data_IF_640867043305
#
_entry.id   IF_640867043305
#
_cell.length_a   1.000
_cell.length_b   1.000
_cell.length_c   1.000
_cell.angle_alpha   90.00
_cell.angle_beta   90.00
_cell.angle_gamma   90.00
#
_symmetry.space_group_name_H-M   'P 1'
#
loop_
_entity.id
_entity.type
_entity.pdbx_description
1 polymer ?
#
# COMPACT_ATOMS: atom_id res chain seq x y z
N UNK A 1 -3.29 10.25 -51.29
CA UNK A 1 -2.95 8.62 -51.26
C UNK A 1 -1.82 8.10 -50.66
N UNK A 2 -1.60 8.26 -49.84
CA UNK A 2 -0.41 8.18 -48.60
C UNK A 2 -0.59 7.65 -47.40
N UNK A 3 0.09 6.51 -47.33
CA UNK A 3 0.86 5.65 -45.94
C UNK A 3 1.65 4.31 -46.59
N UNK A 4 3.01 4.16 -46.46
CA UNK A 4 2.70 3.86 -44.96
C UNK A 4 3.94 3.97 -43.70
N UNK A 5 3.53 4.45 -42.60
CA UNK A 5 4.51 4.54 -41.84
C UNK A 5 3.99 4.08 -39.98
N UNK A 6 3.98 3.39 -40.24
CA UNK A 6 3.21 2.62 -39.06
C UNK A 6 3.53 0.75 -38.51
N UNK A 7 4.52 0.24 -38.81
CA UNK A 7 5.15 -0.79 -38.37
C UNK A 7 6.66 -0.46 -37.84
N UNK A 8 6.65 -0.09 -36.47
CA UNK A 8 7.78 0.19 -36.15
C UNK A 8 8.27 0.45 -34.56
N UNK A 9 7.17 0.28 -34.13
CA UNK A 9 6.07 0.52 -32.59
C UNK A 9 6.19 -0.43 -31.93
N UNK A 10 5.69 -1.56 -31.65
CA UNK A 10 5.17 -3.29 -31.47
C UNK A 10 6.23 -3.96 -31.03
N UNK A 11 7.46 -3.80 -30.78
CA UNK A 11 8.46 -4.79 -30.80
C UNK A 11 9.19 -4.60 -29.55
N UNK A 12 8.76 -3.23 -28.55
CA UNK A 12 9.26 -2.98 -27.05
C UNK A 12 8.51 -3.33 -26.19
N UNK A 13 7.69 -4.03 -26.09
CA UNK A 13 6.56 -4.14 -25.04
C UNK A 13 6.23 -4.99 -24.51
N UNK A 14 7.21 -6.59 -25.46
CA UNK A 14 6.72 -8.15 -25.09
C UNK A 14 8.33 -8.77 -24.55
N UNK A 15 8.80 -7.97 -23.60
CA UNK A 15 10.52 -8.33 -23.38
C UNK A 15 10.67 -8.58 -22.11
N UNK A 16 10.00 -8.17 -21.31
CA UNK A 16 10.22 -7.96 -19.39
C UNK A 16 9.71 -8.65 -18.63
N UNK A 17 8.34 -9.20 -18.75
CA UNK A 17 7.52 -9.67 -17.89
C UNK A 17 7.71 -11.27 -17.56
N UNK A 18 8.79 -11.94 -18.18
CA UNK A 18 9.12 -13.74 -17.90
C UNK A 18 10.20 -13.30 -16.63
N UNK A 19 11.43 -12.28 -16.49
CA UNK A 19 12.06 -12.42 -15.39
C UNK A 19 11.50 -12.04 -14.10
N UNK A 20 10.48 -11.93 -13.79
CA UNK A 20 9.74 -11.29 -12.54
C UNK A 20 9.06 -12.31 -11.69
N UNK A 21 8.57 -13.59 -12.59
CA UNK A 21 8.05 -14.59 -11.85
C UNK A 21 8.79 -15.74 -11.36
N UNK A 22 10.13 -15.60 -11.33
CA UNK A 22 11.22 -16.63 -10.96
C UNK A 22 11.81 -16.32 -9.47
N UNK A 23 11.41 -14.95 -9.47
CA UNK A 23 12.11 -14.79 -7.75
C UNK A 23 11.20 -15.53 -6.76
N UNK A 24 10.16 -15.96 -7.11
CA UNK A 24 9.35 -16.09 -5.93
C UNK A 24 9.85 -17.91 -5.60
N UNK A 25 10.59 -18.38 -5.51
CA UNK A 25 11.12 -20.03 -5.25
C UNK A 25 12.00 -19.86 -4.13
N UNK A 26 12.26 -18.89 -3.15
CA UNK A 26 12.60 -18.83 -1.79
C UNK A 26 11.98 -18.14 -0.89
N UNK A 27 11.35 -18.21 -0.16
CA UNK A 27 10.49 -17.50 1.00
C UNK A 27 12.16 -16.03 1.50
N UNK A 28 13.62 -16.90 1.96
CA UNK A 28 14.46 -16.06 1.84
C UNK A 28 14.97 -15.15 1.20
N UNK A 29 14.81 -15.74 0.25
CA UNK A 29 15.65 -14.59 -0.71
C UNK A 29 14.51 -13.25 -1.11
N UNK A 30 13.10 -13.24 -1.42
CA UNK A 30 12.11 -12.39 -1.75
C UNK A 30 12.47 -11.69 0.15
N UNK A 31 12.78 -12.45 1.02
CA UNK A 31 12.24 -11.40 2.55
C UNK A 31 13.88 -10.33 2.32
N UNK A 32 14.84 -10.96 1.74
CA UNK A 32 16.10 -10.08 1.70
C UNK A 32 15.99 -9.31 0.52
N UNK A 33 15.37 -9.42 -0.75
CA UNK A 33 15.34 -8.20 -1.56
C UNK A 33 14.69 -6.94 -1.36
N UNK A 34 13.21 -7.20 -0.04
CA UNK A 34 12.91 -6.51 0.07
C UNK A 34 13.13 -5.45 1.49
N UNK A 35 14.21 -6.11 1.91
CA UNK A 35 15.12 -5.69 3.05
C UNK A 35 16.08 -5.04 2.46
N UNK A 36 16.94 -5.41 1.33
CA UNK A 36 17.70 -4.75 0.34
C UNK A 36 17.63 -3.17 0.26
N UNK A 37 16.27 -2.86 -0.23
CA UNK A 37 16.09 -1.31 -0.84
C UNK A 37 15.84 -0.36 0.53
N UNK A 38 16.18 -0.83 1.72
CA UNK A 38 16.73 -0.27 3.29
C UNK A 38 17.86 0.87 3.38
N UNK A 39 17.89 1.61 2.36
CA UNK A 39 19.00 2.94 1.89
C UNK A 39 17.99 4.05 2.21
N UNK A 40 18.14 4.55 3.31
CA UNK A 40 18.61 5.90 3.87
C UNK A 40 19.91 6.19 3.13
N UNK A 41 19.47 6.99 2.73
CA UNK A 41 20.11 7.81 1.19
C UNK A 41 21.56 8.47 2.00
N UNK A 42 22.76 7.64 2.65
CA UNK A 42 23.99 7.94 2.59
C UNK A 42 24.37 9.09 3.57
N UNK A 43 23.51 9.59 4.40
CA UNK A 43 23.93 10.75 5.06
C UNK A 43 22.87 10.49 6.59
N UNK A 44 23.51 10.41 7.72
CA UNK A 44 22.85 9.62 8.17
C UNK A 44 21.46 10.98 9.41
N UNK A 45 20.78 9.79 10.28
CA UNK A 45 19.25 10.04 10.12
C UNK A 45 18.97 10.85 10.61
N UNK A 46 18.16 11.72 9.93
CA UNK A 46 18.37 13.14 10.51
C UNK A 46 17.12 13.85 11.34
N UNK A 47 17.17 15.26 11.30
CA UNK A 47 16.21 15.52 12.68
C UNK A 47 14.88 15.38 12.46
N UNK A 48 14.72 15.50 10.82
CA UNK A 48 13.52 15.75 10.36
C UNK A 48 12.95 14.00 10.34
N UNK A 49 14.01 12.95 9.73
CA UNK A 49 13.78 11.62 9.59
C UNK A 49 12.97 11.00 11.05
N UNK A 50 13.86 11.64 12.17
CA UNK A 50 13.40 11.33 13.66
C UNK A 50 11.96 11.18 13.78
N UNK A 51 11.71 12.75 13.66
CA UNK A 51 10.49 13.20 13.93
C UNK A 51 9.05 12.46 13.22
N UNK A 52 9.39 12.20 12.11
CA UNK A 52 8.54 11.26 10.79
C UNK A 52 8.74 9.70 11.80
N UNK A 53 9.81 9.03 12.33
CA UNK A 53 9.99 7.46 12.86
C UNK A 53 9.26 7.62 14.44
N UNK A 54 9.55 8.68 15.20
CA UNK A 54 8.91 8.33 16.54
C UNK A 54 7.82 8.05 16.52
N UNK A 55 6.65 7.80 16.18
CA UNK A 55 5.67 6.74 15.83
C UNK A 55 6.05 5.74 15.18
N UNK A 56 7.02 5.20 14.88
CA UNK A 56 7.60 3.79 14.27
C UNK A 56 7.89 3.47 15.00
N UNK A 57 6.92 2.42 16.30
CA UNK A 57 7.84 1.66 17.32
C UNK A 57 7.75 0.29 16.57
N UNK A 58 7.12 -0.12 15.79
CA UNK A 58 7.22 -1.58 15.14
C UNK A 58 8.74 -1.88 14.24
N UNK A 59 9.34 -1.10 14.33
CA UNK A 59 10.30 -1.23 13.50
C UNK A 59 11.87 -1.06 14.44
N UNK A 60 12.56 -1.93 14.50
CA UNK A 60 13.50 -2.64 15.34
C UNK A 60 14.52 -1.59 14.79
N UNK A 61 15.15 -1.50 13.09
CA UNK A 61 16.05 -0.48 12.95
C UNK A 61 16.06 1.01 12.89
N UNK A 62 14.38 1.38 12.86
CA UNK A 62 14.06 2.88 12.89
C UNK A 62 14.21 3.23 14.69
N UNK A 63 13.93 2.36 15.62
CA UNK A 63 13.76 2.29 16.86
C UNK A 63 15.13 2.60 17.10
N UNK A 64 16.34 1.75 16.86
CA UNK A 64 17.36 1.68 16.76
C UNK A 64 18.41 3.40 16.54
N UNK A 65 17.83 3.03 15.55
CA UNK A 65 18.32 4.97 14.73
C UNK A 65 18.36 6.01 15.60
N UNK A 66 16.40 6.15 16.56
CA UNK A 66 15.89 7.02 17.04
C UNK A 66 16.86 6.92 18.23
N UNK A 67 17.21 5.70 18.99
CA UNK A 67 18.21 5.32 20.44
C UNK A 67 19.62 6.06 20.39
N UNK A 68 19.91 5.87 18.71
CA UNK A 68 21.69 6.21 18.61
C UNK A 68 21.60 7.87 18.03
N UNK A 69 20.38 8.40 17.30
CA UNK A 69 20.61 10.07 17.72
C UNK A 69 20.23 10.74 18.66
N UNK A 70 19.47 10.10 19.85
CA UNK A 70 18.86 10.44 20.83
C UNK A 70 20.58 10.54 21.75
N UNK A 71 21.12 9.27 22.12
CA UNK A 71 22.33 9.44 22.86
C UNK A 71 23.37 10.59 22.12
N UNK A 72 23.68 10.53 20.47
CA UNK A 72 24.02 11.82 19.67
C UNK A 72 23.54 13.00 20.55
N UNK A 73 22.27 13.75 20.51
CA UNK A 73 22.07 14.43 21.30
C UNK A 73 22.07 14.72 22.73
N UNK A 74 22.00 13.98 23.58
CA UNK A 74 22.32 13.74 25.07
C UNK A 74 24.04 14.15 25.40
N UNK A 75 24.87 13.32 24.28
CA UNK A 75 26.22 13.99 24.57
C UNK A 75 26.69 14.96 23.57
N UNK A 76 25.62 15.96 23.15
CA UNK A 76 25.82 16.94 22.19
C UNK A 76 25.57 17.83 23.16
N UNK A 77 24.45 17.86 23.87
CA UNK A 77 23.64 18.84 24.79
C UNK A 77 24.58 18.80 26.10
N UNK A 78 25.22 17.52 26.30
CA UNK A 78 26.32 17.60 27.70
C UNK A 78 27.76 18.53 27.47
N UNK A 79 27.39 19.34 25.30
CA UNK A 79 28.73 20.05 25.88
C UNK A 79 28.35 21.26 25.11
N UNK A 80 26.86 21.82 25.52
CA UNK A 80 26.59 23.18 25.61
C UNK A 80 25.58 23.12 24.26
N UNK A 81 24.38 24.33 24.32
CA UNK A 81 23.06 23.88 23.65
C UNK A 81 23.76 24.77 21.94
N UNK A 82 23.68 24.12 20.96
CA UNK A 82 23.67 23.99 19.19
C UNK A 82 22.50 25.01 19.39
N UNK A 83 22.86 25.92 17.93
CA UNK A 83 21.96 26.73 17.60
C UNK A 83 20.82 25.93 17.02
N UNK A 84 19.69 26.48 16.99
CA UNK A 84 18.30 25.88 16.09
C UNK A 84 18.35 26.78 15.00
N UNK A 85 18.54 25.69 13.86
CA UNK A 85 19.01 25.70 12.21
C UNK A 85 17.13 26.51 11.67
N UNK A 86 17.42 27.25 10.91
CA UNK A 86 16.48 28.16 10.35
C UNK A 86 15.51 27.52 9.86
N UNK A 87 14.55 27.56 9.86
CA UNK A 87 13.15 27.07 9.22
C UNK A 87 13.13 27.64 7.41
N UNK A 88 13.07 26.75 6.62
CA UNK A 88 13.76 26.89 5.30
C UNK A 88 11.85 26.85 4.70
N UNK A 89 12.03 27.62 3.49
CA UNK A 89 11.00 28.03 2.56
C UNK A 89 10.13 27.06 2.63
N UNK A 90 8.57 27.34 2.67
CA UNK A 90 7.67 26.30 2.32
C UNK A 90 7.30 25.86 0.72
N UNK A 91 8.04 24.61 0.63
CA UNK A 91 8.00 24.37 -0.86
C UNK A 91 6.62 23.11 -0.66
N UNK A 92 5.96 23.29 -0.85
CA UNK A 92 4.39 22.37 -0.31
C UNK A 92 4.30 21.55 -1.19
N UNK A 93 4.73 21.52 -2.08
CA UNK A 93 5.47 19.85 -3.26
C UNK A 93 6.21 19.31 -2.98
N UNK A 94 7.44 19.88 -2.48
CA UNK A 94 8.22 19.07 -2.30
C UNK A 94 8.58 18.56 -1.03
N UNK A 95 7.10 18.94 0.10
CA UNK A 95 7.49 18.55 1.27
C UNK A 95 6.35 17.54 1.30
N UNK A 96 5.38 17.71 0.45
CA UNK A 96 4.44 16.69 -0.24
C UNK A 96 5.06 14.81 -0.28
N UNK A 97 5.75 15.84 -1.57
CA UNK A 97 7.22 14.28 -2.19
C UNK A 97 7.40 13.73 -1.07
N UNK A 98 8.15 14.38 -0.16
CA UNK A 98 8.96 14.31 0.72
C UNK A 98 8.59 13.26 1.86
N UNK A 99 7.29 13.77 2.18
CA UNK A 99 6.55 12.87 3.01
C UNK A 99 5.97 11.41 2.57
N UNK A 100 5.29 11.23 1.31
CA UNK A 100 4.91 10.47 0.53
C UNK A 100 6.51 9.45 0.72
N UNK A 101 7.53 9.65 0.41
CA UNK A 101 8.81 8.72 0.25
C UNK A 101 8.92 8.16 2.13
N UNK A 102 9.11 9.18 2.78
CA UNK A 102 9.26 9.21 3.83
C UNK A 102 8.19 7.65 4.76
N UNK A 103 6.84 8.11 4.51
CA UNK A 103 5.80 6.99 4.90
C UNK A 103 5.85 5.84 4.16
N UNK A 104 6.31 5.77 2.60
CA UNK A 104 6.70 4.48 2.14
C UNK A 104 7.91 3.61 2.52
N UNK A 105 9.18 4.25 3.62
CA UNK A 105 9.87 3.62 3.96
C UNK A 105 9.11 3.07 5.16
N UNK A 106 8.31 3.70 5.81
CA UNK A 106 7.46 2.89 7.23
C UNK A 106 6.91 2.14 6.95
N UNK A 107 6.16 2.14 5.73
CA UNK A 107 5.07 1.15 5.22
C UNK A 107 6.03 0.05 5.14
N UNK A 108 6.99 0.22 3.75
CA UNK A 108 7.70 -0.79 2.89
C UNK A 108 7.91 -2.27 4.54
N UNK A 109 8.76 -1.23 5.93
CA UNK A 109 9.25 -2.30 6.96
C UNK A 109 8.03 -2.67 7.30
N UNK A 110 6.97 -1.80 7.71
CA UNK A 110 6.00 -2.24 8.37
C UNK A 110 5.73 -3.39 8.23
N UNK A 111 4.69 -3.79 7.22
CA UNK A 111 4.26 -4.51 6.43
C UNK A 111 4.81 -5.79 6.19
N UNK A 112 5.91 -5.76 5.89
CA UNK A 112 7.22 -6.87 6.13
C UNK A 112 7.07 -7.48 7.79
N UNK A 113 6.93 -6.56 8.79
CA UNK A 113 6.56 -7.44 10.33
C UNK A 113 5.29 -8.02 10.62
N UNK A 114 4.41 -7.65 9.73
CA UNK A 114 2.72 -8.68 9.59
C UNK A 114 2.62 -9.36 8.99
N UNK A 115 2.11 -10.51 9.98
CA UNK A 115 2.23 -12.11 9.71
C UNK A 115 1.01 -11.95 8.54
N UNK A 116 0.73 -12.30 7.46
CA UNK A 116 -0.18 -12.85 6.23
C UNK A 116 -1.20 -14.37 6.50
N UNK A 117 -2.36 -13.90 7.25
CA UNK A 117 -3.29 -15.31 7.60
C UNK A 117 -4.05 -16.05 6.46
N UNK A 118 -2.78 -16.57 5.93
CA UNK A 118 -3.10 -17.46 4.33
C UNK A 118 -4.06 -18.36 4.95
N UNK A 119 -4.12 -19.07 6.20
CA UNK A 119 -4.42 -20.44 6.60
C UNK A 119 -5.87 -19.81 7.55
N UNK A 120 -6.29 -18.70 7.48
CA UNK A 120 -7.04 -18.07 8.36
C UNK A 120 -8.82 -19.11 8.50
N UNK A 121 -8.92 -19.64 7.78
CA UNK A 121 -10.11 -20.33 7.32
C UNK A 121 -10.19 -21.75 8.37
N UNK A 122 -8.59 -22.25 8.74
CA UNK A 122 -8.75 -23.61 9.34
C UNK A 122 -7.93 -23.26 10.93
N UNK A 123 -7.26 -21.79 10.90
CA UNK A 123 -6.21 -21.62 12.10
C UNK A 123 -6.83 -20.77 12.94
N UNK A 124 -7.63 -19.74 12.56
CA UNK A 124 -8.47 -18.83 13.10
C UNK A 124 -9.58 -17.55 12.80
N UNK A 125 -10.21 -18.31 12.08
CA UNK A 125 -11.31 -17.73 11.24
C UNK A 125 -11.19 -16.21 11.18
N UNK A 126 -12.35 -15.37 11.11
CA UNK A 126 -12.05 -13.63 10.57
C UNK A 126 -11.33 -13.22 11.75
N UNK A 127 -11.21 -13.62 12.94
CA UNK A 127 -10.51 -12.85 14.35
C UNK A 127 -9.38 -13.15 13.56
N UNK A 128 -8.28 -13.65 12.67
CA UNK A 128 -7.11 -13.94 12.06
C UNK A 128 -6.84 -12.29 11.25
N UNK A 129 -8.21 -12.34 10.29
CA UNK A 129 -8.05 -11.12 9.35
C UNK A 129 -8.31 -9.91 9.91
N UNK A 130 -9.16 -9.98 10.48
CA UNK A 130 -9.46 -8.54 11.13
C UNK A 130 -7.80 -8.35 12.27
N UNK A 131 -6.86 -9.38 13.12
CA UNK A 131 -5.79 -8.72 13.12
C UNK A 131 -4.86 -8.47 12.05
N UNK A 132 -4.77 -8.86 10.93
CA UNK A 132 -4.20 -8.44 9.71
C UNK A 132 -4.56 -7.19 9.74
N UNK A 133 -5.92 -6.72 9.13
CA UNK A 133 -6.43 -5.50 8.83
C UNK A 133 -5.51 -4.51 10.34
N UNK A 134 -5.82 -4.62 11.09
CA UNK A 134 -5.77 -3.72 12.21
C UNK A 134 -4.15 -3.48 12.39
N UNK A 135 -3.45 -4.88 12.21
CA UNK A 135 -1.68 -4.29 12.19
C UNK A 135 -1.51 -3.52 10.49
N UNK A 136 -2.14 -3.70 9.47
CA UNK A 136 -1.86 -2.91 8.73
C UNK A 136 -2.50 -1.32 8.81
N UNK A 137 -3.40 -0.91 9.66
CA UNK A 137 -3.33 0.22 9.84
C UNK A 137 -2.76 0.54 10.85
N UNK A 138 -2.25 -0.30 11.55
CA UNK A 138 -1.10 0.12 12.42
C UNK A 138 -0.08 0.98 11.98
N UNK A 139 0.50 0.27 10.99
CA UNK A 139 1.40 0.51 10.07
C UNK A 139 1.26 1.79 9.02
N UNK A 140 -0.25 1.81 8.62
CA UNK A 140 -0.88 3.09 8.06
C UNK A 140 -0.31 4.26 8.80
N UNK A 141 -0.98 3.97 10.33
CA UNK A 141 -1.22 5.15 11.25
C UNK A 141 0.51 5.65 12.10
N UNK A 142 1.02 4.80 11.88
CA UNK A 142 2.81 4.83 12.43
C UNK A 142 3.54 5.93 11.28
N UNK A 143 2.96 5.13 10.05
CA UNK A 143 3.20 6.29 8.89
C UNK A 143 3.00 7.54 8.33
N UNK A 144 1.78 8.13 9.52
CA UNK A 144 1.78 9.27 9.37
C UNK A 144 0.26 9.17 8.32
N UNK A 145 -0.36 8.42 7.64
CA UNK A 145 -1.67 8.27 7.29
C UNK A 145 -2.76 8.22 8.37
N UNK A 146 -3.46 9.07 7.80
CA UNK A 146 -5.33 9.10 8.85
C UNK A 146 -5.93 7.83 8.91
N UNK A 147 -7.32 7.78 9.01
CA UNK A 147 -7.93 6.17 8.79
C UNK A 147 -8.13 6.44 7.36
N UNK A 148 -8.02 4.92 7.19
CA UNK A 148 -8.07 4.73 5.22
C UNK A 148 -9.37 5.66 4.88
N UNK A 149 -10.21 5.55 5.45
CA UNK A 149 -11.73 6.56 4.69
C UNK A 149 -11.17 8.20 4.75
N UNK A 150 -10.88 8.54 5.59
CA UNK A 150 -10.16 10.02 5.46
C UNK A 150 -9.19 10.53 4.73
N UNK A 151 -8.42 9.31 4.16
CA UNK A 151 -7.27 9.76 3.61
C UNK A 151 -8.04 9.50 2.29
N UNK A 152 -9.02 8.52 1.86
CA UNK A 152 -9.43 8.59 0.33
C UNK A 152 -10.25 9.38 0.44
N UNK A 153 -11.11 10.31 0.96
CA UNK A 153 -11.77 11.68 0.93
C UNK A 153 -10.84 12.40 1.08
N UNK A 154 -10.02 12.80 1.42
CA UNK A 154 -8.66 13.99 0.83
C UNK A 154 -8.30 13.83 -0.69
N UNK A 155 -7.95 12.51 -0.95
CA UNK A 155 -7.94 12.25 -1.90
C UNK A 155 -8.92 12.64 -3.04
N UNK A 156 -9.99 12.23 -2.87
CA UNK A 156 -10.98 12.21 -4.11
C UNK A 156 -11.48 14.02 -4.47
N UNK A 157 -11.39 14.82 -3.22
CA UNK A 157 -11.73 15.88 -2.20
C UNK A 157 -10.17 16.53 -3.98
N UNK A 158 -9.64 16.16 -4.10
CA UNK A 158 -8.14 17.03 -4.64
C UNK A 158 -8.03 16.33 -5.97
N UNK A 159 -8.35 14.83 -5.98
CA UNK A 159 -8.21 14.56 -7.34
C UNK A 159 -9.82 15.04 -8.37
N UNK A 160 -10.60 15.46 -7.59
CA UNK A 160 -12.02 15.98 -8.05
C UNK A 160 -11.53 17.60 -8.25
N UNK A 161 -11.00 18.20 -7.57
CA UNK A 161 -11.19 19.88 -7.72
C UNK A 161 -10.51 20.16 -9.30
N UNK A 162 -11.41 21.14 -9.44
CA UNK A 162 -11.74 21.52 -10.74
C UNK A 162 -12.79 20.86 -11.51
N UNK A 163 -13.13 19.72 -11.18
CA UNK A 163 -14.46 19.06 -12.23
C UNK A 163 -15.19 19.90 -12.42
N UNK A 164 -16.04 20.18 -13.86
CA UNK A 164 -16.79 20.95 -14.02
C UNK A 164 -18.17 19.73 -14.20
N UNK A 165 -17.86 19.03 -15.12
CA UNK A 165 -18.94 17.88 -15.42
C UNK A 165 -18.57 16.80 -14.84
N UNK A 166 -19.95 15.58 -14.99
CA UNK A 166 -19.83 14.24 -14.23
C UNK A 166 -18.73 13.63 -14.84
N UNK A 167 -18.53 13.79 -16.51
CA UNK A 167 -17.58 13.14 -17.09
C UNK A 167 -16.38 13.26 -16.79
N UNK A 168 -15.44 14.59 -16.03
CA UNK A 168 -14.29 14.91 -15.73
C UNK A 168 -14.24 14.42 -14.50
N UNK A 169 -15.45 14.32 -13.42
CA UNK A 169 -15.39 13.60 -12.24
C UNK A 169 -15.09 12.39 -12.36
N UNK A 170 -16.19 11.45 -13.07
CA UNK A 170 -15.48 9.91 -13.34
C UNK A 170 -14.73 9.80 -13.67
N UNK A 171 -13.49 10.61 -14.81
CA UNK A 171 -12.71 10.85 -15.13
C UNK A 171 -11.29 10.82 -13.79
N UNK A 172 -11.14 11.56 -13.32
CA UNK A 172 -10.69 11.59 -12.53
C UNK A 172 -10.82 10.67 -10.55
N UNK A 173 -11.90 9.70 -11.01
CA UNK A 173 -12.44 9.05 -9.78
C UNK A 173 -12.09 7.56 -10.15
N UNK A 174 -11.74 7.43 -11.63
CA UNK A 174 -11.25 6.15 -12.17
C UNK A 174 -10.54 5.06 -11.53
N UNK A 175 -9.21 5.34 -10.75
CA UNK A 175 -8.44 5.29 -10.48
C UNK A 175 -8.45 4.34 -8.86
N UNK A 176 -9.52 5.12 -8.13
CA UNK A 176 -10.31 4.95 -7.26
C UNK A 176 -11.22 4.47 -6.90
N UNK A 177 -11.40 3.75 -7.56
CA UNK A 177 -12.91 3.11 -7.85
C UNK A 177 -12.98 1.70 -8.62
N UNK A 178 -14.09 0.34 -8.13
CA UNK A 178 -13.96 -0.22 -8.88
C UNK A 178 -14.14 -0.67 -10.74
N UNK A 179 -13.69 -1.19 -11.34
CA UNK A 179 -13.59 -1.24 -12.49
C UNK A 179 -15.18 -1.35 -13.01
N UNK A 180 -16.33 -2.17 -12.29
CA UNK A 180 -17.50 -2.91 -12.56
C UNK A 180 -18.49 -1.60 -12.05
N UNK A 181 -18.06 -1.26 -11.25
CA UNK A 181 -19.05 -0.05 -10.38
C UNK A 181 -18.56 1.38 -11.65
N UNK A 182 -17.29 1.54 -11.24
CA UNK A 182 -16.97 2.53 -12.46
C UNK A 182 -17.39 2.63 -14.02
N UNK A 183 -17.40 1.50 -14.56
CA UNK A 183 -18.15 1.13 -15.90
C UNK A 183 -19.49 1.64 -15.69
N UNK A 184 -20.67 1.05 -14.70
CA UNK A 184 -21.56 1.24 -14.86
C UNK A 184 -22.29 2.67 -14.63
N UNK A 185 -21.30 3.45 -13.68
CA UNK A 185 -21.59 4.72 -13.60
C UNK A 185 -21.29 5.49 -15.14
N UNK A 186 -19.96 5.11 -15.85
CA UNK A 186 -19.86 5.37 -17.25
C UNK A 186 -21.02 5.47 -18.16
N UNK A 187 -21.48 4.13 -18.14
CA UNK A 187 -22.97 3.96 -18.95
C UNK A 187 -23.98 4.55 -18.22
N UNK A 188 -24.36 4.53 -17.65
CA UNK A 188 -25.37 5.71 -16.91
C UNK A 188 -25.16 7.07 -17.53
N UNK A 189 -23.98 7.64 -17.16
CA UNK A 189 -24.07 9.00 -17.92
C UNK A 189 -24.02 9.11 -19.20
N UNK A 190 -23.08 8.33 -20.03
CA UNK A 190 -23.81 7.81 -21.20
C UNK A 190 -25.66 7.63 -21.56
N UNK A 191 -26.10 7.27 -21.33
CA UNK A 191 -27.18 7.20 -21.27
C UNK A 191 -28.16 8.50 -21.04
N UNK A 192 -27.74 9.19 -19.98
CA UNK A 192 -28.20 10.30 -19.37
C UNK A 192 -28.05 11.49 -20.21
N UNK A 193 -26.47 11.81 -20.90
CA UNK A 193 -26.61 12.88 -22.01
C UNK A 193 -26.89 12.39 -23.57
N UNK A 194 -27.17 11.20 -23.22
CA UNK A 194 -28.45 10.51 -24.63
C UNK A 194 -29.56 11.13 -24.66
N UNK A 195 -30.24 10.65 -23.48
CA UNK A 195 -31.46 11.88 -23.25
C UNK A 195 -31.50 12.81 -23.04
N UNK A 196 -30.53 13.85 -22.81
CA UNK A 196 -30.83 15.30 -22.48
C UNK A 196 -29.75 15.58 -23.72
N UNK A 197 -29.12 15.17 -24.85
CA UNK A 197 -28.69 16.06 -25.44
C UNK A 197 -27.17 16.76 -25.51
N UNK A 198 -26.50 16.32 -24.05
CA UNK A 198 -25.85 17.34 -23.69
C UNK A 198 -24.51 16.58 -22.40
N UNK A 199 -24.06 17.56 -22.10
CA UNK A 199 -23.00 17.30 -20.90
C UNK A 199 -24.10 17.26 -19.80
N UNK A 200 -24.07 16.28 -18.81
CA UNK A 200 -24.04 16.35 -17.62
C UNK A 200 -22.96 17.54 -16.30
N UNK A 201 -23.50 18.47 -16.07
CA UNK A 201 -22.89 19.37 -15.28
C UNK A 201 -22.69 19.05 -13.63
N UNK A 202 -21.57 19.39 -12.94
CA UNK A 202 -21.54 19.22 -11.18
C UNK A 202 -22.44 20.23 -10.70
N UNK A 203 -23.43 20.39 -11.42
CA UNK A 203 -24.48 21.69 -10.47
C UNK A 203 -25.69 21.25 -9.36
N UNK A 204 -25.77 20.37 -8.99
CA UNK A 204 -26.80 19.37 -8.34
C UNK A 204 -28.41 19.74 -8.68
N UNK A 205 -28.43 20.60 -9.40
CA UNK A 205 -29.85 21.04 -9.62
C UNK A 205 -30.27 20.90 -10.49
N UNK A 206 -29.65 20.39 -11.98
CA UNK A 206 -29.94 20.77 -13.50
C UNK A 206 -30.57 18.99 -13.50
N UNK A 207 -31.92 18.85 -14.41
CA UNK A 207 -32.18 18.10 -14.66
C UNK A 207 -31.41 16.61 -15.53
N UNK A 208 -30.89 17.09 -16.15
CA UNK A 208 -29.33 15.77 -16.11
C UNK A 208 -28.68 15.34 -15.34
N UNK A 209 -28.36 16.07 -13.94
CA UNK A 209 -27.96 15.85 -12.68
C UNK A 209 -28.46 15.04 -12.27
N UNK A 210 -29.84 15.10 -11.71
CA UNK A 210 -30.90 14.95 -10.96
C UNK A 210 -30.88 13.58 -11.56
N UNK A 211 -31.16 13.11 -12.99
CA UNK A 211 -31.46 11.77 -13.40
C UNK A 211 -30.34 11.12 -13.40
N UNK A 212 -28.88 11.66 -13.54
CA UNK A 212 -27.87 10.75 -13.45
C UNK A 212 -27.92 10.33 -12.18
N UNK A 213 -28.07 11.25 -10.67
CA UNK A 213 -28.01 11.01 -9.53
C UNK A 213 -28.66 9.77 -8.96
N UNK A 214 -30.09 9.53 -9.87
CA UNK A 214 -31.24 9.17 -9.47
C UNK A 214 -30.65 7.33 -9.98
N UNK A 215 -29.52 7.27 -11.09
CA UNK A 215 -29.25 5.90 -11.71
C UNK A 215 -27.91 5.32 -11.31
N UNK A 216 -27.15 6.86 -10.00
CA UNK A 216 -26.64 6.59 -9.08
C UNK A 216 -27.41 5.68 -8.00
N UNK A 217 -27.85 5.86 -7.68
CA UNK A 217 -28.61 5.61 -6.48
C UNK A 217 -29.22 3.67 -6.93
N UNK A 218 -29.58 4.01 -8.24
CA UNK A 218 -29.73 2.35 -8.67
C UNK A 218 -28.69 1.21 -8.94
N UNK A 219 -27.61 2.18 -9.23
CA UNK A 219 -26.41 1.28 -9.02
C UNK A 219 -25.72 0.93 -8.34
N UNK A 220 -25.56 1.90 -7.12
CA UNK A 220 -25.17 2.18 -5.63
C UNK A 220 -26.16 0.57 -4.94
N UNK A 221 -27.46 0.45 -5.11
CA UNK A 221 -28.43 -0.66 -4.74
C UNK A 221 -27.59 -2.19 -5.32
N UNK A 222 -27.62 -2.01 -6.84
CA UNK A 222 -27.29 -3.35 -7.28
C UNK A 222 -25.86 -3.75 -6.72
N UNK A 223 -24.71 -2.83 -6.36
CA UNK A 223 -23.57 -3.22 -6.08
C UNK A 223 -23.63 -3.78 -4.17
N UNK A 224 -24.73 -3.31 -3.78
CA UNK A 224 -25.19 -3.72 -2.29
C UNK A 224 -24.23 -2.74 -1.51
N UNK A 225 -24.23 -1.02 -2.31
CA UNK A 225 -23.62 -0.27 -1.22
C UNK A 225 -24.98 0.58 -0.35
N UNK A 226 -25.30 0.60 0.76
CA UNK A 226 -26.25 0.77 1.97
C UNK A 226 -26.36 2.52 1.24
N UNK A 227 -26.32 3.16 0.11
CA UNK A 227 -26.18 4.44 -0.15
C UNK A 227 -27.19 5.78 0.63
N UNK A 228 -28.16 4.91 1.28
CA UNK A 228 -29.15 5.59 2.19
C UNK A 228 -28.68 5.62 3.48
N UNK A 229 -27.91 4.76 3.93
CA UNK A 229 -27.33 5.27 5.15
C UNK A 229 -25.84 6.54 4.89
N UNK A 230 -25.16 5.73 3.90
CA UNK A 230 -24.00 6.75 3.60
C UNK A 230 -24.07 7.68 3.13
N UNK A 231 -24.92 8.47 2.42
CA UNK A 231 -25.47 9.83 2.07
C UNK A 231 -25.73 10.67 3.22
N UNK A 232 -26.61 10.63 3.97
CA UNK A 232 -26.59 11.67 5.02
C UNK A 232 -25.84 11.52 5.87
N UNK A 233 -24.96 10.48 6.48
CA UNK A 233 -23.32 10.67 6.80
C UNK A 233 -22.31 11.50 6.51
N UNK A 234 -22.47 11.25 5.19
CA UNK A 234 -21.19 12.29 4.18
C UNK A 234 -21.42 13.78 3.89
N UNK A 235 -23.30 13.78 3.98
CA UNK A 235 -23.44 15.27 4.15
C UNK A 235 -23.29 15.96 5.70
N UNK A 236 -23.62 15.19 6.39
CA UNK A 236 -23.63 15.60 7.84
C UNK A 236 -25.18 16.28 7.86
N UNK A 237 -25.72 15.56 7.28
CA UNK A 237 -27.23 16.29 7.30
C UNK A 237 -28.08 16.15 8.86
N UNK A 238 -28.67 16.97 8.97
CA UNK A 238 -29.15 17.27 10.90
C UNK A 238 -29.86 15.76 10.82
N UNK A 239 -29.31 15.29 11.93
CA UNK A 239 -30.92 13.91 12.75
C UNK A 239 -32.12 14.73 13.44
N UNK A 240 -33.08 13.86 13.67
CA UNK A 240 -34.23 14.86 13.92
C UNK A 240 -33.68 14.44 16.02
N UNK A 241 -33.05 13.76 16.03
CA UNK A 241 -32.28 13.44 17.53
C UNK A 241 -31.08 12.77 17.44
N UNK A 242 -30.68 12.89 18.46
CA UNK A 242 -29.36 12.80 18.87
C UNK A 242 -29.46 10.97 19.09
N UNK A 243 -30.25 10.22 19.68
CA UNK A 243 -29.88 8.81 19.57
C UNK A 243 -30.22 7.95 17.94
N UNK A 244 -30.92 8.51 17.35
CA UNK A 244 -30.58 8.78 15.62
C UNK A 244 -29.50 9.23 15.01
N UNK A 245 -28.65 9.95 15.73
CA UNK A 245 -27.32 10.05 14.95
C UNK A 245 -26.68 9.11 15.59
N UNK A 246 -26.42 9.06 17.26
CA UNK A 246 -25.65 7.42 17.48
C UNK A 246 -26.10 6.51 16.75
N UNK A 247 -27.12 5.92 16.21
CA UNK A 247 -27.45 4.43 15.70
C UNK A 247 -26.77 4.82 14.37
N UNK A 248 -27.12 6.34 13.34
CA UNK A 248 -26.28 6.01 12.34
C UNK A 248 -25.29 6.17 12.25
N UNK A 249 -24.16 6.67 13.28
CA UNK A 249 -22.99 6.42 13.29
C UNK A 249 -22.34 4.71 13.46
N UNK A 250 -22.99 4.28 14.15
CA UNK A 250 -23.10 2.67 15.00
C UNK A 250 -22.80 2.13 13.42
N UNK A 251 -23.64 2.25 12.54
CA UNK A 251 -24.64 1.11 11.73
C UNK A 251 -22.91 1.59 10.64
N UNK A 252 -22.75 2.73 10.21
CA UNK A 252 -22.08 3.13 9.47
C UNK A 252 -20.55 2.82 10.12
N UNK A 253 -19.97 2.68 11.13
CA UNK A 253 -18.60 2.03 11.41
C UNK A 253 -18.71 0.69 11.60
N UNK A 254 -19.91 0.23 11.55
CA UNK A 254 -19.73 -1.54 11.34
C UNK A 254 -20.12 -1.72 9.98
N UNK A 255 -20.69 -0.95 9.10
CA UNK A 255 -20.11 -1.12 7.59
C UNK A 255 -19.16 -0.91 7.26
N UNK A 256 -18.11 0.42 7.51
CA UNK A 256 -17.18 0.73 7.32
C UNK A 256 -16.34 -0.90 7.73
N UNK A 257 -16.01 -1.08 9.17
CA UNK A 257 -15.45 -2.81 9.74
C UNK A 257 -15.88 -3.56 8.42
N UNK A 258 -17.14 -4.05 8.24
CA UNK A 258 -17.74 -4.79 7.43
C UNK A 258 -17.01 -4.70 5.90
N UNK A 259 -16.82 -3.55 5.11
CA UNK A 259 -15.77 -3.24 4.41
C UNK A 259 -14.59 -3.43 4.18
N UNK A 260 -14.33 -3.07 4.81
CA UNK A 260 -12.70 -2.84 5.00
C UNK A 260 -12.22 -4.94 5.19
N UNK A 261 -13.07 -5.56 6.51
CA UNK A 261 -12.83 -6.68 6.17
C UNK A 261 -13.11 -7.62 4.97
N UNK A 262 -13.80 -7.34 4.01
CA UNK A 262 -14.39 -7.93 2.90
C UNK A 262 -13.18 -7.73 1.88
N UNK A 263 -12.85 -6.41 1.94
CA UNK A 263 -11.24 -6.09 1.35
C UNK A 263 -10.19 -6.94 1.53
N UNK A 264 -9.77 -6.86 2.70
CA UNK A 264 -8.64 -8.00 3.19
C UNK A 264 -9.10 -9.66 3.45
N UNK A 265 -10.06 -9.82 3.21
CA UNK A 265 -10.31 -10.98 2.51
C UNK A 265 -10.16 -11.28 1.18
N UNK A 266 -10.73 -10.81 0.28
CA UNK A 266 -10.16 -10.56 -0.89
C UNK A 266 -8.51 -10.58 -1.61
N UNK A 267 -7.82 -9.71 -0.72
CA UNK A 267 -6.25 -9.99 -1.29
C UNK A 267 -5.68 -11.11 -0.27
N UNK A 268 -6.05 -11.37 0.69
CA UNK A 268 -5.97 -12.87 1.27
C UNK A 268 -5.73 -14.08 0.31
N UNK A 269 -7.43 -13.88 -0.65
CA UNK A 269 -7.78 -15.12 -1.27
C UNK A 269 -6.80 -14.93 -3.11
N UNK A 270 -6.61 -13.51 -3.27
CA UNK A 270 -5.94 -13.38 -4.31
C UNK A 270 -4.30 -13.95 -3.68
N UNK A 271 -3.79 -13.53 -2.80
CA UNK A 271 -2.42 -14.09 -2.13
C UNK A 271 -2.54 -15.69 -2.75
N UNK A 272 -3.45 -16.09 -1.36
CA UNK A 272 -3.09 -17.75 -1.41
C UNK A 272 -3.61 -18.34 -3.10
N UNK A 273 -4.49 -17.61 -4.01
CA UNK A 273 -4.54 -18.24 -5.06
C UNK A 273 -3.11 -18.11 -6.36
N UNK A 274 -2.35 -17.22 -5.99
CA UNK A 274 -1.44 -16.84 -6.62
C UNK A 274 -0.24 -18.08 -6.14
N UNK A 275 -0.25 -18.03 -4.69
CA UNK A 275 0.85 -19.03 -4.42
C UNK A 275 0.58 -20.26 -4.12
N UNK A 276 -0.72 -20.67 -4.64
CA UNK A 276 -1.07 -22.20 -4.92
C UNK A 276 -0.85 -22.53 -6.05
N UNK A 277 -1.07 -21.32 -7.52
CA UNK A 277 -0.65 -21.29 -8.62
C UNK A 277 0.68 -21.42 -8.84
N UNK A 278 1.72 -20.65 -7.77
CA UNK A 278 3.21 -20.83 -8.11
C UNK A 278 4.05 -21.84 -7.70
N UNK A 279 2.99 -22.63 -6.46
CA UNK A 279 3.50 -24.31 -5.64
C UNK A 279 3.13 -25.55 -6.85
N UNK A 280 2.08 -25.02 -7.61
CA UNK A 280 1.73 -26.21 -8.53
C UNK A 280 2.78 -25.91 -9.59
N UNK A 281 2.67 -24.77 -10.16
CA UNK A 281 4.38 -24.61 -11.50
C UNK A 281 5.24 -25.53 -10.96
N UNK A 282 5.81 -25.32 -9.74
CA UNK A 282 7.26 -25.72 -9.12
C UNK A 282 7.01 -27.18 -8.90
N UNK A 283 5.71 -27.89 -8.69
CA UNK A 283 5.86 -29.15 -8.33
C UNK A 283 5.83 -29.90 -9.71
N UNK A 284 5.19 -29.16 -10.37
CA UNK A 284 5.30 -29.95 -12.09
C UNK A 284 6.66 -29.94 -12.47
N UNK A 285 7.67 -29.60 -12.07
CA UNK A 285 8.79 -29.86 -12.25
C UNK A 285 9.55 -31.24 -11.58
N UNK A 286 10.98 -31.28 -11.95
CA UNK A 286 11.97 -32.18 -11.58
C UNK A 286 12.83 -31.19 -10.27
N UNK A 287 13.15 -31.80 -9.39
CA UNK A 287 13.90 -30.92 -7.89
C UNK A 287 15.35 -30.67 -8.87
N UNK A 288 15.92 -31.46 -9.76
CA UNK A 288 16.80 -30.74 -10.34
C UNK A 288 16.76 -29.67 -11.18
N UNK A 289 15.31 -29.21 -11.74
CA UNK A 289 14.79 -28.15 -12.72
C UNK A 289 14.89 -27.17 -11.73
N UNK A 290 14.17 -27.34 -10.49
CA UNK A 290 13.64 -26.45 -9.30
C UNK A 290 15.18 -25.37 -8.95
N UNK A 291 16.05 -26.56 -8.43
CA UNK A 291 17.26 -25.81 -8.11
C UNK A 291 18.16 -25.68 -9.12
N UNK A 292 17.88 -25.50 -10.30
CA UNK A 292 18.77 -24.83 -11.68
C UNK A 292 18.05 -23.78 -11.76
N UNK A 293 16.94 -23.51 -11.57
CA UNK A 293 16.36 -21.96 -11.72
C UNK A 293 16.90 -21.40 -10.52
N UNK A 294 16.74 -22.09 -9.22
CA UNK A 294 16.49 -20.88 -7.79
C UNK A 294 18.07 -20.65 -7.76
N UNK A 295 19.01 -21.48 -8.34
CA UNK A 295 20.16 -21.45 -8.47
C UNK A 295 20.82 -20.05 -9.54
N UNK A 296 19.85 -19.80 -10.65
CA UNK A 296 20.22 -19.20 -11.59
C UNK A 296 19.52 -17.56 -11.13
N UNK A 297 18.28 -17.59 -10.07
CA UNK A 297 17.63 -16.60 -9.85
C UNK A 297 18.84 -15.99 -8.67
N UNK A 298 19.13 -16.61 -8.04
CA UNK A 298 20.01 -16.40 -7.26
C UNK A 298 21.09 -15.75 -7.62
N UNK A 299 22.14 -16.07 -8.29
CA UNK A 299 23.48 -15.79 -8.92
C UNK A 299 22.80 -14.26 -9.87
N UNK A 300 21.56 -14.18 -10.17
CA UNK A 300 21.36 -13.00 -10.66
C UNK A 300 21.23 -11.81 -9.95
N UNK A 301 20.72 -12.21 -8.58
CA UNK A 301 20.09 -11.19 -7.58
C UNK A 301 21.48 -11.02 -6.85
N UNK A 302 22.86 -11.76 -6.92
CA UNK A 302 24.27 -11.33 -6.66
C UNK A 302 24.76 -10.60 -7.50
N UNK A 303 24.55 -10.70 -9.07
CA UNK A 303 25.46 -9.89 -9.88
C UNK A 303 24.58 -8.50 -9.53
N UNK A 304 23.23 -8.15 -9.03
CA UNK A 304 22.67 -6.99 -8.64
C UNK A 304 23.09 -6.54 -7.71
N UNK A 305 23.59 -7.12 -6.88
CA UNK A 305 24.00 -6.31 -5.53
C UNK A 305 25.45 -6.22 -5.68
N UNK A 306 25.87 -7.01 -6.45
CA UNK A 306 27.62 -6.51 -6.84
C UNK A 306 27.44 -5.71 -7.53
N UNK A 307 26.76 -5.07 -8.24
CA UNK A 307 26.55 -3.76 -9.25
C UNK A 307 26.58 -2.80 -8.66
N UNK A 308 25.49 -3.25 -7.74
CA UNK A 308 25.42 -1.81 -6.79
C UNK A 308 26.56 -1.30 -5.87
N UNK A 309 27.36 -2.13 -6.00
CA UNK A 309 29.19 -1.67 -5.31
C UNK A 309 28.94 -0.92 -3.65
N UNK A 310 28.78 0.35 -3.34
CA UNK A 310 28.86 1.31 -2.07
C UNK A 310 27.59 1.84 -1.92
N UNK A 311 26.28 1.67 -2.88
CA UNK A 311 25.04 1.88 -2.49
C UNK A 311 24.70 1.39 -1.38
N UNK A 312 23.70 2.11 -0.55
CA UNK A 312 23.50 1.81 0.92
C UNK A 312 22.57 0.22 0.97
N UNK A 313 21.82 0.48 -0.18
CA UNK A 313 20.62 -0.63 -0.52
C UNK A 313 21.72 -2.08 -0.54
N UNK A 314 22.23 -2.03 -1.52
CA UNK A 314 23.44 -3.02 -1.75
C UNK A 314 24.35 -3.43 -0.94
N UNK A 315 24.56 -2.95 -0.02
CA UNK A 315 25.36 -2.70 1.47
C UNK A 315 24.37 -3.73 2.43
N UNK A 316 23.10 -2.75 2.78
CA UNK A 316 22.03 -3.43 3.58
C UNK A 316 21.59 -5.17 3.62
N UNK A 317 21.24 -4.97 1.77
CA UNK A 317 21.30 -6.98 1.27
C UNK A 317 22.04 -7.37 2.08
N UNK A 318 23.76 -7.13 1.23
CA UNK A 318 24.93 -8.13 1.97
C UNK A 318 24.66 -8.81 3.30
N UNK A 319 24.61 -7.21 4.18
CA UNK A 319 24.08 -7.67 5.55
C UNK A 319 22.90 -8.46 5.92
N UNK A 320 22.16 -8.72 5.29
CA UNK A 320 20.40 -9.28 5.69
C UNK A 320 20.97 -10.51 4.86
N UNK A 321 21.95 -10.91 3.81
CA UNK A 321 22.12 -12.13 3.75
C UNK A 321 23.12 -13.19 4.39
N UNK A 322 23.85 -11.93 4.75
CA UNK A 322 24.93 -12.47 6.35
C UNK A 322 24.10 -13.15 7.67
N UNK A 323 22.86 -12.23 7.52
CA UNK A 323 21.93 -12.73 8.77
C UNK A 323 21.38 -14.09 8.61
N UNK A 324 20.85 -14.26 7.37
CA UNK A 324 20.43 -15.29 7.18
C UNK A 324 21.42 -16.68 7.51
N UNK A 325 22.53 -16.36 6.70
CA UNK A 325 23.44 -17.63 7.01
C UNK A 325 23.61 -18.21 8.44
N UNK A 326 24.16 -16.48 9.29
CA UNK A 326 24.08 -16.69 10.62
C UNK A 326 22.95 -17.39 11.09
N UNK A 327 21.84 -17.19 11.04
CA UNK A 327 20.70 -17.55 11.61
C UNK A 327 20.33 -19.19 11.19
N UNK A 328 20.32 -19.54 9.68
CA UNK A 328 21.01 -21.12 9.32
C UNK A 328 21.87 -21.80 10.34
N UNK A 329 23.19 -21.16 10.28
CA UNK A 329 23.91 -22.10 11.33
C UNK A 329 23.57 -22.08 13.31
N UNK A 330 23.06 -20.49 13.17
CA UNK A 330 22.30 -21.21 14.80
C UNK A 330 21.49 -22.66 15.07
N UNK A 331 20.76 -22.23 14.03
CA UNK A 331 19.54 -23.44 14.06
C UNK A 331 20.31 -24.80 13.84
N UNK A 332 21.55 -24.84 13.01
CA UNK A 332 22.09 -26.39 12.73
C UNK A 332 22.73 -26.09 13.79
N UNK A 333 23.00 -25.43 14.49
CA UNK A 333 23.72 -25.54 16.01
C UNK A 333 22.81 -26.24 17.42
N UNK A 334 21.86 -25.75 17.03
CA UNK A 334 20.84 -26.24 17.73
C UNK A 334 19.32 -26.31 17.64
N UNK A 335 18.78 -27.11 17.06
CA UNK A 335 17.39 -27.02 16.03
C UNK A 335 16.10 -27.51 16.82
N UNK A 336 16.45 -28.13 18.61
CA UNK A 336 15.37 -28.02 18.89
C UNK A 336 15.04 -26.50 20.06
N UNK A 337 16.32 -25.36 20.03
CA UNK A 337 16.13 -24.18 20.31
C UNK A 337 15.63 -23.17 19.72
N UNK A 338 16.23 -23.03 18.36
CA UNK A 338 16.96 -22.33 17.46
C UNK A 338 17.43 -20.96 17.59
N UNK A 339 17.71 -20.33 17.00
CA UNK A 339 18.29 -19.04 16.96
C UNK A 339 18.53 -18.51 18.49
N UNK A 340 19.61 -18.40 19.14
CA UNK A 340 19.75 -17.78 20.67
C UNK A 340 19.50 -15.95 20.37
N UNK A 341 18.47 -15.28 20.82
CA UNK A 341 18.63 -13.92 20.85
C UNK A 341 19.45 -13.63 22.14
N UNK A 342 20.24 -12.98 22.36
CA UNK A 342 20.83 -12.08 23.26
C UNK A 342 20.18 -11.40 23.57
N UNK A 343 19.40 -11.90 25.09
CA UNK A 343 18.49 -10.78 26.01
C UNK A 343 19.47 -9.65 26.65
#
# INVERSE_FOLDING_TARGET
MALPMARQLAALALGSSSSALVAAASPAAAMSLARGLRSYSSGGFTRKDVIYNLGNTSDPEAEAAIKAFQREQFAAAAKGPAAAPAAEPDQQLAAKIERKYMAAQIVESGIQGVAVPLSYEAEGGLTAVKRYLAQLQDVGAQAGFAAPTAELDAKLTEATAGAETVKELLGSLRPYTSPDYHAALSEALAAVEAETGGAVMLDGASAGYKKFADKVKAIAQSHKLPWQMLLPVKQKLPTADEDTADKLRKDYASWLQSAALADAQAELADLQAEATRLLDSQLAKSAEAVKKEQQAALAAIARKVEAGGSAAWAQGYKKDAAYVEWFDAAVAANPAVGPKATA
#
